data_IF_698336046691
#
_entry.id   IF_698336046691
#
_cell.length_a   1.000
_cell.length_b   1.000
_cell.length_c   1.000
_cell.angle_alpha   90.00
_cell.angle_beta   90.00
_cell.angle_gamma   90.00
#
_symmetry.space_group_name_H-M   'P 1'
#
loop_
_entity.id
_entity.type
_entity.pdbx_description
1 polymer ?
#
# COMPACT_ATOMS: atom_id res chain seq x y z
N UNK A 1 -72.84 13.66 8.01
CA UNK A 1 -71.30 14.82 6.98
C UNK A 1 -70.63 14.53 8.25
N UNK A 2 -69.75 13.32 8.46
CA UNK A 2 -68.87 12.91 9.09
C UNK A 2 -67.94 11.68 9.22
N UNK A 3 -67.97 11.05 7.64
CA UNK A 3 -66.95 9.95 7.14
C UNK A 3 -66.51 10.25 6.08
N UNK A 4 -65.71 11.42 5.49
CA UNK A 4 -64.93 11.54 4.78
C UNK A 4 -63.65 12.45 5.11
N UNK A 5 -63.47 12.40 6.49
CA UNK A 5 -62.38 13.19 6.73
C UNK A 5 -61.08 12.07 7.43
N UNK A 6 -61.44 10.88 7.32
CA UNK A 6 -60.63 10.14 8.36
C UNK A 6 -59.22 9.13 7.39
N UNK A 7 -59.31 9.86 5.64
CA UNK A 7 -58.50 8.87 4.78
C UNK A 7 -57.15 9.89 4.74
N UNK A 8 -57.14 11.29 4.87
CA UNK A 8 -56.14 12.04 4.64
C UNK A 8 -54.94 12.31 5.49
N UNK A 9 -54.58 11.63 7.13
CA UNK A 9 -53.84 11.55 7.68
C UNK A 9 -53.03 10.67 7.88
N UNK A 10 -53.26 9.58 7.00
CA UNK A 10 -52.58 8.00 7.16
C UNK A 10 -51.52 8.28 6.06
N UNK A 11 -51.43 9.13 5.25
CA UNK A 11 -50.25 9.31 4.55
C UNK A 11 -48.81 10.08 4.44
N UNK A 12 -49.00 10.64 6.17
CA UNK A 12 -47.70 11.55 6.27
C UNK A 12 -47.00 10.86 6.94
N UNK A 13 -47.30 9.61 7.46
CA UNK A 13 -46.32 8.94 8.48
C UNK A 13 -44.65 7.72 7.54
N UNK A 14 -44.74 8.19 6.18
CA UNK A 14 -43.85 6.80 5.89
C UNK A 14 -42.82 7.92 4.32
N UNK A 15 -42.43 8.98 5.19
CA UNK A 15 -41.40 9.29 4.46
C UNK A 15 -40.16 9.06 5.79
N UNK A 16 -39.56 7.96 5.21
CA UNK A 16 -38.79 7.70 6.18
C UNK A 16 -37.31 8.61 5.65
N UNK A 17 -36.49 9.18 6.17
CA UNK A 17 -35.52 9.60 5.37
C UNK A 17 -35.13 8.61 5.30
N UNK A 18 -34.64 8.31 4.18
CA UNK A 18 -33.47 7.72 2.98
C UNK A 18 -32.26 8.48 3.61
N UNK A 19 -31.67 8.15 4.59
CA UNK A 19 -30.57 8.58 5.13
C UNK A 19 -29.50 7.79 3.88
N UNK A 20 -29.54 8.64 2.51
CA UNK A 20 -28.40 8.61 2.04
C UNK A 20 -27.03 8.54 1.83
N UNK A 21 -26.69 6.93 2.71
CA UNK A 21 -25.50 7.02 3.06
C UNK A 21 -24.29 7.32 1.70
N UNK A 22 -23.77 8.41 2.43
CA UNK A 22 -22.85 8.85 1.20
C UNK A 22 -21.72 8.09 1.28
N UNK A 23 -21.23 7.82 0.16
CA UNK A 23 -20.52 7.03 -0.36
C UNK A 23 -18.98 6.95 0.25
N UNK A 24 -18.42 5.83 0.60
CA UNK A 24 -17.28 6.40 1.21
C UNK A 24 -16.42 5.90 -0.49
N UNK A 25 -15.70 6.78 -0.85
CA UNK A 25 -15.19 6.98 -1.94
C UNK A 25 -13.43 6.52 -1.46
N UNK A 26 -13.00 5.25 -2.34
CA UNK A 26 -11.80 5.03 -1.63
C UNK A 26 -10.40 5.77 -2.74
N UNK A 27 -9.22 5.62 -2.36
CA UNK A 27 -8.44 6.85 -2.93
C UNK A 27 -8.37 5.97 -4.71
N UNK A 28 -8.50 6.93 -5.48
CA UNK A 28 -8.08 6.56 -6.84
C UNK A 28 -6.75 6.32 -7.27
N UNK A 29 -6.20 6.03 -8.58
CA UNK A 29 -5.29 5.79 -8.48
C UNK A 29 -4.70 6.65 -10.33
N UNK A 30 -4.64 7.10 -10.71
CA UNK A 30 -4.46 7.74 -11.77
C UNK A 30 -3.75 8.11 -13.01
N UNK A 31 -2.89 7.98 -13.96
CA UNK A 31 -1.24 8.16 -14.40
C UNK A 31 -2.22 8.69 -15.85
N UNK A 32 -3.18 8.10 -16.02
CA UNK A 32 -3.82 8.34 -17.81
C UNK A 32 -3.00 7.02 -18.66
N UNK A 33 -2.17 6.60 -18.28
CA UNK A 33 -1.52 5.28 -18.73
C UNK A 33 -0.95 4.20 -18.24
N UNK A 34 -0.99 4.52 -17.16
CA UNK A 34 -0.84 3.22 -16.47
C UNK A 34 -1.68 3.00 -15.51
N UNK A 35 -2.39 2.05 -15.08
CA UNK A 35 -3.36 1.38 -13.99
C UNK A 35 -3.73 1.16 -12.94
N UNK A 36 -2.45 1.01 -12.14
CA UNK A 36 -1.51 0.34 -11.12
C UNK A 36 -0.84 0.89 -10.58
N UNK A 37 -0.66 1.10 -9.19
CA UNK A 37 0.32 2.61 -8.71
C UNK A 37 1.96 1.50 -8.59
N UNK A 38 1.71 0.28 -8.46
CA UNK A 38 2.78 -1.10 -8.71
C UNK A 38 3.55 -0.19 -9.94
N UNK A 39 3.05 -0.60 -11.08
CA UNK A 39 3.52 -0.11 -12.09
C UNK A 39 4.35 1.16 -12.17
N UNK A 40 3.78 2.26 -11.55
CA UNK A 40 4.82 2.93 -11.16
C UNK A 40 5.92 3.19 -10.64
N UNK A 41 5.77 2.51 -9.35
CA UNK A 41 6.63 1.98 -8.44
C UNK A 41 7.88 1.24 -8.77
N UNK A 42 7.67 0.51 -9.68
CA UNK A 42 8.46 -0.30 -10.44
C UNK A 42 9.16 -0.34 -11.36
N UNK A 43 8.60 0.84 -11.76
CA UNK A 43 9.79 1.73 -13.09
C UNK A 43 10.59 2.50 -12.20
N UNK A 44 9.96 3.09 -11.37
CA UNK A 44 10.86 4.06 -10.71
C UNK A 44 12.14 3.26 -9.24
N UNK A 45 11.61 2.21 -9.03
CA UNK A 45 12.50 1.23 -7.96
C UNK A 45 14.02 1.35 -8.87
N UNK A 46 14.41 2.08 -8.26
CA UNK A 46 16.10 2.09 -8.92
C UNK A 46 17.53 1.90 -7.66
N UNK A 47 17.45 1.06 -7.07
CA UNK A 47 18.15 0.52 -6.04
C UNK A 47 19.90 1.01 -6.59
N UNK A 48 20.55 1.13 -5.28
CA UNK A 48 22.36 1.29 -5.82
C UNK A 48 22.88 0.19 -6.02
N UNK A 49 23.35 0.36 -7.55
CA UNK A 49 23.45 -1.13 -8.05
C UNK A 49 24.75 -1.88 -7.11
N UNK A 50 25.62 -0.88 -7.04
CA UNK A 50 27.05 -0.75 -6.19
C UNK A 50 26.85 -1.82 -4.99
N UNK A 51 25.88 -0.91 -4.04
CA UNK A 51 25.07 -1.87 -2.85
C UNK A 51 24.50 -3.10 -3.09
N UNK A 52 24.22 -3.04 -4.07
CA UNK A 52 23.49 -4.49 -4.57
C UNK A 52 24.40 -5.65 -4.90
N UNK A 53 25.56 -5.22 -5.51
CA UNK A 53 26.05 -6.38 -5.32
C UNK A 53 27.24 -6.79 -4.35
N UNK A 54 27.13 -6.30 -3.51
CA UNK A 54 27.39 -6.82 -2.08
C UNK A 54 26.78 -7.62 -1.11
N UNK A 55 25.44 -7.67 -1.90
CA UNK A 55 24.55 -8.49 -0.98
C UNK A 55 24.22 -10.11 -1.53
N UNK A 56 24.22 -11.05 -0.34
CA UNK A 56 23.72 -12.13 -0.50
C UNK A 56 22.43 -12.72 0.02
N UNK A 57 21.41 -12.43 -0.34
CA UNK A 57 20.32 -12.80 0.05
C UNK A 57 19.01 -12.74 -0.74
N UNK A 58 18.46 -13.62 -0.34
CA UNK A 58 16.91 -13.83 -0.88
C UNK A 58 15.85 -13.83 0.40
N UNK A 59 15.05 -12.52 0.21
CA UNK A 59 13.58 -12.33 1.00
C UNK A 59 12.68 -11.52 0.22
N UNK A 60 11.87 -11.08 1.28
CA UNK A 60 10.65 -10.34 1.01
C UNK A 60 10.91 -8.73 1.53
N UNK A 61 10.48 -7.82 1.54
CA UNK A 61 10.47 -6.83 2.19
C UNK A 61 9.27 -6.02 1.75
N UNK A 62 8.31 -5.48 2.70
CA UNK A 62 6.69 -4.71 2.55
C UNK A 62 7.34 -3.25 2.70
N UNK A 63 7.07 -2.52 1.41
CA UNK A 63 6.93 -0.78 2.06
C UNK A 63 4.88 -0.92 2.36
N UNK A 64 4.62 0.37 3.26
CA UNK A 64 3.60 0.41 3.77
C UNK A 64 3.67 2.14 3.23
N UNK A 65 2.30 2.81 2.80
CA UNK A 65 2.46 4.37 2.73
C UNK A 65 0.76 4.49 2.91
N UNK A 66 0.23 5.55 3.16
CA UNK A 66 -0.59 6.20 2.98
C UNK A 66 -1.19 7.32 2.47
N UNK A 67 -2.28 7.65 1.39
CA UNK A 67 -2.47 8.75 0.97
C UNK A 67 -3.23 9.78 1.57
N UNK A 68 -2.41 10.69 1.93
CA UNK A 68 -3.08 11.91 2.72
C UNK A 68 -4.47 12.76 1.94
N UNK A 69 -4.86 13.58 2.78
CA UNK A 69 -6.21 14.22 2.43
C UNK A 69 -6.00 15.35 1.15
N UNK A 70 -4.45 15.04 0.92
CA UNK A 70 -4.49 15.92 -0.04
C UNK A 70 -3.63 15.38 -1.20
N UNK A 71 -4.34 14.15 -1.36
CA UNK A 71 -3.95 13.30 -2.67
C UNK A 71 -1.98 13.12 -2.41
N UNK A 72 -1.48 13.68 -1.56
CA UNK A 72 0.05 13.32 -1.28
C UNK A 72 0.14 12.09 -0.66
N UNK A 73 1.54 11.07 -0.75
CA UNK A 73 2.05 10.09 0.09
C UNK A 73 2.46 10.11 1.32
N UNK A 74 1.78 9.51 2.30
CA UNK A 74 2.47 9.55 3.35
C UNK A 74 2.75 8.55 4.28
N UNK A 75 3.73 9.01 5.36
CA UNK A 75 3.94 7.60 6.40
C UNK A 75 4.65 6.36 5.59
N UNK A 76 5.70 6.74 4.77
CA UNK A 76 6.12 5.54 3.89
C UNK A 76 7.22 4.98 4.78
N UNK A 77 6.95 3.51 4.78
CA UNK A 77 8.02 3.00 5.66
C UNK A 77 8.08 1.29 5.03
N UNK A 78 9.53 0.97 5.66
CA UNK A 78 9.75 -0.28 4.72
C UNK A 78 9.58 -1.22 6.05
N UNK A 79 9.56 -2.47 5.99
CA UNK A 79 9.95 -3.78 6.90
C UNK A 79 11.22 -4.31 7.49
N UNK A 80 11.42 -3.87 8.79
CA UNK A 80 12.41 -3.84 9.90
C UNK A 80 13.58 -5.28 8.77
N UNK A 81 14.50 -4.67 8.92
CA UNK A 81 15.71 -5.48 8.54
C UNK A 81 16.19 -5.18 7.06
N UNK A 82 15.51 -4.76 6.02
CA UNK A 82 15.56 -4.18 4.76
C UNK A 82 16.84 -3.91 4.99
N UNK A 83 17.32 -4.63 3.96
CA UNK A 83 19.14 -2.96 3.39
C UNK A 83 19.00 -1.54 3.06
N UNK A 84 19.40 -0.90 3.41
CA UNK A 84 19.64 0.39 2.96
C UNK A 84 19.21 0.94 1.60
N UNK A 85 19.81 0.35 0.66
CA UNK A 85 19.99 0.35 -0.42
C UNK A 85 18.55 0.02 -0.95
N UNK A 86 17.90 -1.10 -0.89
CA UNK A 86 16.78 -1.52 -0.98
C UNK A 86 15.60 -0.58 -0.85
N UNK A 87 15.35 -0.45 0.71
CA UNK A 87 14.50 0.23 1.28
C UNK A 87 14.65 1.84 0.74
N UNK A 88 15.55 2.59 0.73
CA UNK A 88 15.45 3.94 0.11
C UNK A 88 15.37 3.98 -1.43
N UNK A 89 15.40 3.14 -2.15
CA UNK A 89 15.20 2.84 -3.59
C UNK A 89 13.59 2.28 -3.59
N UNK A 90 12.79 1.61 -2.61
CA UNK A 90 11.37 1.41 -2.30
C UNK A 90 10.87 3.10 -1.86
N UNK A 91 11.53 3.40 -0.93
CA UNK A 91 10.94 4.70 -0.72
C UNK A 91 10.33 6.02 -1.88
N UNK A 92 11.60 6.20 -2.16
CA UNK A 92 11.78 6.67 -2.95
C UNK A 92 10.80 6.76 -4.73
N UNK A 93 10.69 5.36 -4.91
CA UNK A 93 10.09 4.93 -6.42
C UNK A 93 8.64 5.11 -5.15
N UNK A 94 8.04 5.17 -4.57
CA UNK A 94 6.80 4.93 -3.50
C UNK A 94 6.43 6.64 -3.87
N UNK A 95 7.43 7.32 -3.60
CA UNK A 95 7.34 8.90 -3.86
C UNK A 95 6.68 9.29 -5.18
N UNK A 96 7.57 8.26 -6.02
CA UNK A 96 7.37 8.88 -7.60
C UNK A 96 6.14 8.77 -7.81
N UNK A 97 4.94 8.21 -6.83
CA UNK A 97 3.44 7.45 -7.44
C UNK A 97 3.05 9.13 -7.07
N UNK A 98 3.69 10.18 -6.30
CA UNK A 98 3.05 11.25 -6.06
C UNK A 98 2.02 12.14 -7.21
N UNK A 99 1.71 12.85 -7.47
CA UNK A 99 0.61 13.73 -8.12
C UNK A 99 -0.54 12.70 -9.22
N UNK A 100 -0.31 11.85 -9.14
CA UNK A 100 -1.02 10.54 -9.86
C UNK A 100 -2.41 10.18 -8.66
N UNK A 101 -2.36 10.35 -7.42
CA UNK A 101 -3.33 10.17 -6.53
C UNK A 101 -4.38 11.06 -6.12
N UNK A 102 -5.93 10.78 -6.16
CA UNK A 102 -7.12 11.19 -5.51
C UNK A 102 -7.44 10.80 -4.26
N UNK A 103 -7.39 11.60 -2.86
CA UNK A 103 -7.24 11.37 -1.76
C UNK A 103 -8.81 10.20 -1.26
N UNK A 104 -8.82 9.92 -0.37
CA UNK A 104 -10.11 8.81 0.01
C UNK A 104 -11.14 10.14 0.57
N UNK A 105 -12.35 10.00 0.06
CA UNK A 105 -13.58 10.93 0.21
C UNK A 105 -14.16 9.91 1.18
N UNK A 106 -14.79 10.46 2.45
CA UNK A 106 -15.91 10.00 3.90
C UNK A 106 -16.90 10.93 3.74
N UNK A 107 -18.01 11.08 3.04
CA UNK A 107 -19.37 11.78 3.44
C UNK A 107 -18.24 13.49 2.66
N UNK A 108 -18.58 13.40 1.28
CA UNK A 108 -17.76 14.52 0.37
C UNK A 108 -16.12 15.39 1.34
N UNK A 109 -16.06 14.77 2.46
CA UNK A 109 -14.62 15.05 2.94
C UNK A 109 -13.77 14.43 2.63
N UNK A 110 -12.65 15.25 1.87
CA UNK A 110 -10.97 14.50 1.71
C UNK A 110 -10.60 14.01 3.34
N UNK A 111 -10.26 12.70 3.45
CA UNK A 111 -9.58 12.09 4.25
C UNK A 111 -8.25 11.35 4.28
N UNK A 112 -7.44 10.62 5.12
CA UNK A 112 -6.64 10.29 4.80
C UNK A 112 -7.07 8.40 4.74
N UNK A 113 -6.10 7.85 3.53
CA UNK A 113 -6.19 6.45 3.48
C UNK A 113 -6.13 5.53 4.34
N UNK A 114 -6.32 4.65 4.50
CA UNK A 114 -6.28 3.07 5.00
C UNK A 114 -4.88 3.00 4.17
N UNK A 115 -3.72 2.29 5.24
CA UNK A 115 -2.51 1.97 4.51
C UNK A 115 -2.68 1.08 3.07
N UNK A 116 -1.51 1.63 2.29
CA UNK A 116 -1.05 0.51 1.21
C UNK A 116 -0.18 -0.14 1.37
N UNK A 117 0.11 -1.66 1.17
CA UNK A 117 1.32 -2.48 1.38
C UNK A 117 1.49 -3.10 0.40
N UNK A 118 2.75 -3.27 -0.02
CA UNK A 118 3.63 -3.77 -1.29
C UNK A 118 4.75 -4.45 -1.25
N UNK A 119 4.52 -5.86 -1.91
CA UNK A 119 5.37 -7.10 -1.22
C UNK A 119 6.49 -6.78 -2.16
N UNK A 120 7.76 -6.09 -2.42
CA UNK A 120 9.22 -6.70 -3.20
C UNK A 120 9.63 -8.02 -2.94
N UNK A 121 9.68 -8.84 -3.69
CA UNK A 121 10.33 -10.30 -3.45
C UNK A 121 11.98 -10.03 -3.98
N UNK A 122 12.91 -10.11 -3.75
CA UNK A 122 13.80 -10.13 -3.96
C UNK A 122 15.23 -11.17 -3.88
N UNK A 123 16.15 -11.13 -4.78
CA UNK A 123 17.21 -12.59 -5.23
C UNK A 123 18.75 -11.39 -5.32
N UNK A 124 19.03 -11.59 -4.70
CA UNK A 124 20.62 -10.70 -4.89
C UNK A 124 21.46 -12.17 -4.53
N UNK A 125 22.43 -12.46 -5.11
CA UNK A 125 23.57 -13.27 -5.15
C UNK A 125 24.85 -13.09 -5.57
N UNK A 126 25.07 -12.14 -5.79
CA UNK A 126 26.32 -11.38 -6.32
C UNK A 126 27.56 -11.17 -5.29
N UNK A 127 26.91 -11.04 -4.18
CA UNK A 127 27.96 -11.09 -2.87
C UNK A 127 28.11 -12.44 -2.35
N UNK A 128 27.57 -13.35 -2.68
CA UNK A 128 27.86 -14.49 -2.10
C UNK A 128 29.17 -15.31 -2.39
N UNK A 129 29.87 -15.47 -1.61
CA UNK A 129 31.04 -16.23 -1.50
C UNK A 129 30.93 -17.70 -1.46
N UNK A 130 30.30 -18.48 -2.46
CA UNK A 130 29.86 -19.91 -2.99
C UNK A 130 29.31 -21.03 -2.56
N UNK A 131 29.10 -20.74 -1.03
CA UNK A 131 28.18 -21.58 -0.32
C UNK A 131 26.33 -20.91 -0.64
N UNK A 132 26.04 -21.18 -1.05
CA UNK A 132 24.58 -20.25 -1.53
C UNK A 132 23.62 -21.25 -1.28
N UNK A 133 23.44 -22.42 -0.64
CA UNK A 133 22.43 -23.36 -0.50
C UNK A 133 21.67 -22.94 0.86
N UNK A 134 22.31 -22.85 1.77
CA UNK A 134 21.93 -22.14 3.72
C UNK A 134 21.29 -21.21 3.73
N UNK A 135 21.74 -20.09 3.05
CA UNK A 135 21.45 -18.28 3.02
C UNK A 135 20.12 -18.30 2.63
N UNK A 136 19.28 -19.14 1.69
CA UNK A 136 18.46 -18.82 0.69
C UNK A 136 16.68 -19.15 1.64
N UNK A 137 16.91 -19.90 2.50
CA UNK A 137 15.53 -20.52 3.03
C UNK A 137 15.20 -19.27 4.65
N UNK A 138 16.01 -19.37 5.33
CA UNK A 138 16.06 -18.53 6.56
C UNK A 138 15.44 -17.13 6.36
N UNK A 139 15.92 -16.16 5.54
CA UNK A 139 16.11 -15.02 5.49
C UNK A 139 14.59 -14.65 5.06
N UNK A 140 13.97 -15.13 4.08
CA UNK A 140 12.38 -15.08 3.48
C UNK A 140 11.36 -15.72 4.56
N UNK A 141 11.93 -16.01 5.16
CA UNK A 141 10.86 -16.97 6.41
C UNK A 141 10.87 -15.51 7.25
N UNK A 142 12.22 -15.13 7.75
CA UNK A 142 12.00 -13.99 8.47
C UNK A 142 11.55 -12.94 7.65
N UNK A 143 11.67 -13.05 6.94
CA UNK A 143 11.05 -11.48 6.30
C UNK A 143 9.18 -11.69 5.96
N UNK A 144 9.12 -12.49 5.79
CA UNK A 144 7.51 -13.23 6.24
C UNK A 144 7.12 -12.80 7.34
N UNK A 145 7.59 -13.20 8.45
CA UNK A 145 7.29 -13.21 10.05
C UNK A 145 7.54 -11.84 10.42
N UNK A 146 8.49 -11.05 9.55
CA UNK A 146 8.30 -9.61 9.91
C UNK A 146 7.89 -8.64 9.23
N UNK A 147 6.85 -9.38 8.20
CA UNK A 147 5.66 -8.21 7.42
C UNK A 147 5.10 -6.88 8.08
N UNK A 148 4.63 -7.37 9.16
CA UNK A 148 4.15 -6.50 10.29
C UNK A 148 4.78 -5.29 10.70
N UNK A 149 6.18 -6.15 10.96
CA UNK A 149 7.12 -4.76 12.06
C UNK A 149 7.71 -3.75 10.53
N UNK A 150 7.58 -2.46 10.95
CA UNK A 150 8.15 -1.72 10.19
C UNK A 150 9.48 -0.49 10.43
N UNK A 151 10.31 -0.17 9.71
CA UNK A 151 11.34 0.81 10.42
C UNK A 151 10.36 2.33 11.26
N UNK A 152 9.88 2.93 10.82
CA UNK A 152 9.11 3.67 11.92
C UNK A 152 8.38 3.29 13.26
N UNK A 153 8.76 2.21 13.71
CA UNK A 153 8.72 1.49 14.58
C UNK A 153 6.62 0.84 15.27
N UNK A 154 6.05 1.45 14.21
CA UNK A 154 4.80 0.88 14.12
C UNK A 154 4.58 -0.44 13.33
N UNK A 155 3.62 -1.74 14.01
CA UNK A 155 3.32 -2.86 13.65
C UNK A 155 1.82 -1.94 13.27
N UNK A 156 1.71 -3.18 11.67
CA UNK A 156 0.59 -3.24 11.12
C UNK A 156 -0.64 -4.19 12.14
N UNK A 157 -1.26 -3.39 12.76
CA UNK A 157 -2.46 -3.74 13.54
C UNK A 157 -3.25 -4.51 12.26
N UNK A 158 -3.52 -5.68 12.17
CA UNK A 158 -4.47 -6.71 11.33
C UNK A 158 -5.25 -6.13 10.22
N UNK A 159 -6.45 -4.44 10.70
CA UNK A 159 -7.26 -4.50 10.54
C UNK A 159 -7.72 -3.88 9.17
N UNK A 160 -6.90 -3.14 8.74
CA UNK A 160 -7.51 -2.50 7.47
C UNK A 160 -6.21 -2.29 6.39
N UNK A 161 -6.41 -2.66 5.14
CA UNK A 161 -4.97 -2.02 3.99
C UNK A 161 -5.19 -2.53 2.91
N UNK A 162 -4.84 -2.17 2.05
CA UNK A 162 -4.67 -2.24 0.34
C UNK A 162 -3.44 -3.16 -0.06
N UNK A 163 -3.84 -4.64 0.04
CA UNK A 163 -2.52 -5.24 -0.70
C UNK A 163 -2.58 -4.96 -2.11
N UNK A 164 -1.06 -3.93 -2.36
CA UNK A 164 -0.92 -4.20 -4.00
C UNK A 164 -0.26 -5.29 -4.64
N UNK A 165 -0.27 -5.69 -6.12
CA UNK A 165 0.55 -6.48 -6.21
C UNK A 165 1.99 -6.63 -5.89
N UNK A 166 2.91 -8.01 -5.98
CA UNK A 166 3.92 -8.05 -5.70
C UNK A 166 4.39 -7.97 -6.83
N UNK A 167 5.84 -7.41 -6.46
CA UNK A 167 7.14 -7.01 -7.20
C UNK A 167 8.32 -8.17 -7.50
N UNK A 168 9.03 -8.36 -8.05
CA UNK A 168 9.81 -9.31 -7.83
C UNK A 168 11.12 -8.64 -8.71
N UNK A 169 12.06 -8.84 -7.85
CA UNK A 169 13.69 -7.98 -8.71
C UNK A 169 14.31 -9.05 -8.15
N UNK A 170 15.57 -9.33 -9.51
CA UNK A 170 16.86 -9.82 -9.18
C UNK A 170 18.09 -9.39 -10.06
N UNK A 171 19.47 -9.59 -8.67
CA UNK A 171 20.46 -9.14 -9.82
C UNK A 171 21.30 -10.65 -9.85
N UNK A 172 21.23 -11.24 -10.82
CA UNK A 172 21.80 -12.44 -11.49
C UNK A 172 23.26 -11.73 -12.04
N UNK A 173 24.11 -12.71 -12.64
CA UNK A 173 25.49 -12.42 -13.53
C UNK A 173 24.73 -12.36 -14.71
#
# INVERSE_FOLDING_TARGET
>A
MLKKILLLTLMLYSVSPLWAQTPVLEPEFNDGKLSHPADIIQRNYKPNRQELYKLCMNSVAFVKFSIGKDGLVKDIAVTTDTPPAIANALKEAVKATNSYWKPKYVNGKAVESDPFVMPLVFYYSLGCNGDMEVIQSNKFNVGMKNMLTFDDGNTLQMMKCTLLPAFITAAHN
#
